data_IF_237805936110
#
_entry.id   IF_237805936110
#
_cell.length_a   1.000
_cell.length_b   1.000
_cell.length_c   1.000
_cell.angle_alpha   90.00
_cell.angle_beta   90.00
_cell.angle_gamma   90.00
#
_symmetry.space_group_name_H-M   'P 1'
#
loop_
_entity.id
_entity.type
_entity.pdbx_description
1 polymer ?
#
# COMPACT_ATOMS: atom_id res chain seq x y z
N UNK A 1 65.12 -30.10 17.11
CA UNK A 1 63.23 -31.08 17.09
C UNK A 1 62.56 -29.76 17.48
N UNK A 2 61.83 -29.17 16.27
CA UNK A 2 60.95 -28.10 16.46
C UNK A 2 59.16 -28.23 17.28
N UNK A 3 58.70 -28.49 18.38
CA UNK A 3 58.01 -28.38 18.40
C UNK A 3 56.70 -28.42 17.84
N UNK A 4 55.92 -28.97 17.06
CA UNK A 4 54.25 -28.20 16.87
C UNK A 4 53.88 -28.17 17.99
N UNK A 5 53.10 -27.22 18.30
CA UNK A 5 51.62 -27.48 19.24
C UNK A 5 50.60 -27.16 18.17
N UNK A 6 49.64 -28.32 18.49
CA UNK A 6 48.64 -27.98 17.57
C UNK A 6 47.69 -27.04 18.34
N UNK A 7 47.28 -26.09 17.68
CA UNK A 7 46.47 -25.38 18.24
C UNK A 7 44.54 -25.99 18.36
N UNK A 8 44.59 -26.17 19.30
CA UNK A 8 43.22 -26.87 19.95
C UNK A 8 42.52 -25.65 20.21
N UNK A 9 41.62 -24.94 19.37
CA UNK A 9 41.03 -23.89 19.53
C UNK A 9 39.60 -24.12 20.15
N UNK A 10 38.80 -23.92 21.35
CA UNK A 10 37.68 -23.71 21.61
C UNK A 10 36.47 -23.57 20.74
N UNK A 11 36.84 -22.78 19.82
CA UNK A 11 36.23 -22.01 18.71
C UNK A 11 35.79 -23.33 17.61
N UNK A 12 36.29 -24.58 17.51
CA UNK A 12 36.03 -25.80 16.51
C UNK A 12 34.78 -26.65 17.27
N UNK A 13 34.51 -26.40 18.87
CA UNK A 13 34.06 -27.11 19.73
C UNK A 13 32.67 -26.50 19.59
N UNK A 14 31.54 -26.13 18.97
CA UNK A 14 30.53 -25.33 19.24
C UNK A 14 29.87 -25.47 18.44
N UNK A 15 28.75 -26.08 18.11
CA UNK A 15 27.71 -25.85 16.94
C UNK A 15 27.19 -24.31 17.08
N UNK A 16 27.55 -23.53 16.05
CA UNK A 16 26.74 -22.33 15.95
C UNK A 16 25.33 -22.20 15.83
N UNK A 17 24.36 -22.56 16.74
CA UNK A 17 23.36 -22.60 17.14
C UNK A 17 22.70 -21.06 16.82
N UNK A 18 22.20 -21.11 15.31
CA UNK A 18 21.82 -19.84 14.98
C UNK A 18 20.44 -19.83 15.60
N UNK A 19 19.76 -19.23 16.11
CA UNK A 19 18.73 -18.28 16.86
C UNK A 19 18.05 -19.08 15.93
N UNK A 20 16.93 -18.80 16.07
CA UNK A 20 15.47 -19.16 14.93
C UNK A 20 15.48 -17.89 14.84
N UNK A 21 15.61 -17.46 13.24
CA UNK A 21 15.26 -15.82 12.75
C UNK A 21 14.00 -15.75 12.56
N UNK A 22 12.55 -15.38 13.81
CA UNK A 22 11.88 -14.85 14.24
C UNK A 22 11.24 -13.88 12.98
N UNK A 23 11.01 -14.62 11.92
CA UNK A 23 10.36 -13.97 11.00
C UNK A 23 9.09 -12.79 11.49
N UNK A 24 9.67 -11.27 11.72
CA UNK A 24 8.85 -10.45 12.51
C UNK A 24 8.18 -9.66 11.40
N UNK A 25 8.14 -10.10 10.42
CA UNK A 25 7.81 -9.60 9.16
C UNK A 25 6.07 -9.83 9.35
N UNK A 26 5.17 -9.21 9.60
CA UNK A 26 4.04 -9.03 10.20
C UNK A 26 3.13 -9.26 8.52
N UNK A 27 3.85 -8.37 7.44
CA UNK A 27 3.12 -8.57 6.19
C UNK A 27 3.75 -9.28 4.93
N UNK A 28 3.36 -10.52 4.73
CA UNK A 28 4.68 -11.12 3.33
C UNK A 28 4.59 -10.28 2.45
N UNK A 29 5.47 -10.59 1.27
CA UNK A 29 5.17 -10.15 -0.07
C UNK A 29 3.66 -10.11 -0.76
N UNK A 30 3.06 -10.99 -0.45
CA UNK A 30 1.65 -11.02 -1.26
C UNK A 30 1.00 -9.96 -1.00
N UNK A 31 0.87 -9.46 0.91
CA UNK A 31 0.13 -8.58 0.87
C UNK A 31 -0.05 -7.34 0.92
N UNK A 32 1.48 -7.06 0.49
CA UNK A 32 2.28 -5.79 -0.14
C UNK A 32 1.67 -5.77 -1.75
N UNK A 33 1.10 -6.79 -2.60
CA UNK A 33 0.71 -6.58 -3.81
C UNK A 33 -0.64 -6.40 -3.57
N UNK A 34 -1.37 -6.85 -2.67
CA UNK A 34 -2.73 -6.25 -2.54
C UNK A 34 -2.85 -4.74 -2.25
N UNK A 35 -1.43 -4.24 -1.24
CA UNK A 35 -2.10 -3.10 -1.07
C UNK A 35 -1.93 -2.10 -1.99
N UNK A 36 -0.88 -2.59 -3.04
CA UNK A 36 -0.48 -1.75 -3.91
C UNK A 36 -1.97 -1.66 -4.77
N UNK A 37 -2.68 -2.83 -4.86
CA UNK A 37 -4.04 -2.45 -6.14
C UNK A 37 -4.57 -1.59 -4.61
N UNK A 38 -5.02 -1.78 -3.67
CA UNK A 38 -6.09 -0.79 -3.06
C UNK A 38 -5.96 0.48 -3.06
N UNK A 39 -4.26 0.40 -2.88
CA UNK A 39 -3.66 2.21 -3.25
C UNK A 39 -4.45 2.46 -4.81
N UNK A 40 -4.09 1.98 -6.11
CA UNK A 40 -4.61 2.22 -7.05
C UNK A 40 -5.36 2.70 -7.11
N UNK A 41 -7.17 1.68 -6.71
CA UNK A 41 -7.88 1.56 -6.96
C UNK A 41 -8.54 3.19 -6.04
N UNK A 42 -8.07 3.57 -5.16
CA UNK A 42 -8.04 4.69 -3.91
C UNK A 42 -7.94 6.41 -5.01
N UNK A 43 -6.59 5.77 -5.81
CA UNK A 43 -5.87 7.02 -6.59
C UNK A 43 -6.51 6.81 -7.75
N UNK A 44 -7.01 6.30 -8.32
CA UNK A 44 -7.70 6.04 -9.17
C UNK A 44 -9.48 6.91 -9.09
N UNK A 45 -9.84 6.09 -7.77
CA UNK A 45 -11.32 6.96 -7.49
C UNK A 45 -10.88 8.73 -7.43
N UNK A 46 -10.08 8.88 -6.70
CA UNK A 46 -9.61 10.31 -6.47
C UNK A 46 -9.73 11.14 -8.11
N UNK A 47 -8.92 10.29 -8.83
CA UNK A 47 -9.11 11.33 -10.05
C UNK A 47 -10.23 11.10 -10.89
N UNK A 48 -11.40 10.44 -10.28
CA UNK A 48 -12.30 10.17 -11.30
C UNK A 48 -13.06 11.63 -10.36
N UNK A 49 -13.14 11.71 -9.23
CA UNK A 49 -13.39 12.98 -8.95
C UNK A 49 -13.19 14.58 -9.02
N UNK A 50 -12.09 14.44 -10.00
CA UNK A 50 -11.52 16.10 -10.46
C UNK A 50 -12.64 16.14 -11.36
N UNK A 51 -12.06 17.69 -11.60
CA UNK A 51 -13.35 18.65 -12.40
C UNK A 51 -13.56 19.60 -11.93
N UNK A 52 -14.10 20.75 -12.86
CA UNK A 52 -14.60 21.91 -12.29
C UNK A 52 -15.68 21.99 -11.04
N UNK A 53 -15.36 23.10 -10.38
CA UNK A 53 -16.76 23.34 -9.17
C UNK A 53 -18.01 23.75 -9.42
N UNK A 54 -18.54 24.39 -8.51
CA UNK A 54 -20.09 24.87 -9.09
C UNK A 54 -20.22 25.98 -9.91
N UNK A 55 -19.13 26.81 -9.60
CA UNK A 55 -18.90 28.35 -9.88
C UNK A 55 -18.46 28.36 -10.95
N UNK A 56 -17.62 27.00 -11.86
CA UNK A 56 -16.13 27.32 -12.99
C UNK A 56 -17.22 26.60 -14.01
N UNK A 57 -17.75 27.62 -14.84
CA UNK A 57 -18.12 27.08 -16.66
C UNK A 57 -17.31 27.25 -17.38
N UNK A 58 -17.10 26.68 -18.41
CA UNK A 58 -16.37 26.13 -19.20
C UNK A 58 -14.52 26.67 -18.96
N UNK A 59 -13.90 26.55 -18.07
CA UNK A 59 -12.73 26.67 -17.34
C UNK A 59 -12.77 28.28 -17.00
N UNK A 60 -14.09 28.98 -16.77
CA UNK A 60 -14.30 30.26 -16.42
C UNK A 60 -14.77 30.35 -15.07
N UNK A 61 -14.21 30.75 -13.81
CA UNK A 61 -14.86 30.66 -12.39
C UNK A 61 -15.79 32.05 -12.54
N UNK A 62 -16.86 32.49 -12.32
CA UNK A 62 -18.30 33.43 -11.95
C UNK A 62 -18.84 33.17 -10.83
N UNK A 63 -18.87 33.79 -9.93
CA UNK A 63 -19.59 33.65 -8.63
C UNK A 63 -21.19 33.22 -8.96
N UNK A 64 -21.99 34.17 -9.94
CA UNK A 64 -23.60 34.27 -10.00
C UNK A 64 -23.65 32.67 -11.15
N UNK A 65 -22.63 32.43 -11.46
CA UNK A 65 -23.18 31.13 -12.13
C UNK A 65 -22.93 29.36 -11.90
N UNK A 66 -24.45 28.35 -12.14
CA UNK A 66 -23.82 27.21 -11.63
C UNK A 66 -23.33 25.93 -12.64
N UNK A 67 -22.84 25.23 -11.94
CA UNK A 67 -22.16 24.40 -13.23
C UNK A 67 -23.02 22.91 -12.70
N UNK A 68 -23.86 22.45 -13.37
CA UNK A 68 -24.40 21.10 -13.37
C UNK A 68 -23.39 19.77 -13.57
N UNK A 69 -22.44 19.75 -13.91
CA UNK A 69 -21.28 19.05 -14.43
C UNK A 69 -20.77 18.47 -12.53
N UNK A 70 -20.99 19.45 -11.76
CA UNK A 70 -20.76 18.45 -10.29
C UNK A 70 -21.78 17.31 -10.15
N UNK A 71 -22.97 17.23 -10.60
CA UNK A 71 -23.94 16.37 -10.28
C UNK A 71 -23.73 14.61 -11.60
N UNK A 72 -22.21 15.12 -11.40
CA UNK A 72 -22.23 13.59 -12.68
C UNK A 72 -21.95 12.49 -12.26
N UNK A 73 -22.69 11.43 -12.43
CA UNK A 73 -22.69 10.03 -12.14
C UNK A 73 -21.34 10.06 -11.97
N UNK A 74 -20.71 9.80 -12.79
CA UNK A 74 -19.05 9.69 -12.62
C UNK A 74 -18.44 9.88 -11.22
N UNK A 75 -18.68 11.48 -11.37
CA UNK A 75 -17.79 12.17 -9.62
C UNK A 75 -18.79 11.58 -8.35
N UNK A 76 -19.92 11.50 -8.45
CA UNK A 76 -21.06 11.44 -7.28
C UNK A 76 -20.90 9.49 -6.89
N UNK A 77 -20.91 8.94 -8.23
CA UNK A 77 -21.34 7.53 -7.71
C UNK A 77 -20.18 6.67 -7.94
N UNK A 78 -19.90 6.46 -8.73
CA UNK A 78 -18.93 5.98 -9.41
C UNK A 78 -17.26 6.29 -8.65
N UNK A 79 -16.87 7.24 -9.08
CA UNK A 79 -15.95 7.71 -8.17
C UNK A 79 -15.42 7.29 -6.54
N UNK A 80 -16.48 7.38 -5.62
CA UNK A 80 -16.69 7.16 -4.05
C UNK A 80 -16.58 5.71 -4.23
N UNK A 81 -17.46 4.73 -5.06
CA UNK A 81 -17.37 3.88 -4.89
C UNK A 81 -15.98 2.89 -5.44
N UNK A 82 -14.81 3.62 -6.14
CA UNK A 82 -13.55 3.00 -6.17
C UNK A 82 -12.99 3.32 -5.32
N UNK A 83 -12.81 4.37 -4.14
CA UNK A 83 -12.23 4.71 -3.41
C UNK A 83 -12.58 3.69 -2.11
N UNK A 84 -13.68 3.24 -1.82
CA UNK A 84 -14.35 2.30 -0.59
C UNK A 84 -14.18 1.21 -0.98
N UNK A 85 -13.97 0.68 -2.52
CA UNK A 85 -13.67 -0.62 -3.05
C UNK A 85 -11.80 -0.86 -2.89
N UNK A 86 -11.16 0.34 -2.78
CA UNK A 86 -9.62 0.54 -2.60
C UNK A 86 -9.06 0.22 -1.21
N UNK A 87 -10.00 1.37 0.02
CA UNK A 87 -9.99 0.45 1.18
C UNK A 87 -10.75 -0.47 1.77
N UNK A 88 -11.63 -1.28 1.31
CA UNK A 88 -11.83 -2.65 1.36
C UNK A 88 -11.02 -3.61 0.83
N UNK A 89 -10.32 -3.49 -0.14
CA UNK A 89 -8.90 -4.35 -0.61
C UNK A 89 -7.85 -4.16 0.69
N UNK A 90 -7.37 -3.12 1.18
CA UNK A 90 -6.50 -2.11 2.15
C UNK A 90 -6.83 -3.02 3.53
N UNK A 91 -8.17 -2.74 3.83
CA UNK A 91 -8.34 -4.06 4.96
C UNK A 91 -8.42 -5.32 5.05
N UNK A 92 -8.52 -6.06 3.68
CA UNK A 92 -8.45 -7.28 3.04
C UNK A 92 -7.28 -7.63 3.03
N UNK A 93 -6.36 -7.00 2.50
CA UNK A 93 -4.74 -6.47 2.47
C UNK A 93 -4.20 -6.86 3.80
N UNK A 94 -4.19 -6.00 4.77
CA UNK A 94 -3.79 -6.10 5.99
C UNK A 94 -4.24 -7.35 6.80
N UNK A 95 -5.36 -7.99 6.84
CA UNK A 95 -5.95 -8.94 7.61
C UNK A 95 -5.60 -9.92 6.86
N UNK A 96 -5.08 -10.17 5.36
CA UNK A 96 -4.79 -11.67 5.11
C UNK A 96 -3.87 -12.03 5.83
N UNK A 97 -3.88 -13.31 6.31
CA UNK A 97 -2.45 -13.25 7.17
C UNK A 97 -2.00 -14.92 6.29
N UNK A 98 -0.57 -14.99 6.24
CA UNK A 98 -0.53 -16.03 5.46
C UNK A 98 0.16 -16.69 7.12
#
# INVERSE_FOLDING_TARGET
>A
MSKKTNKFSAAEFGTDTKAPQENTFYFGQQNFKWMLIGLAFIVVGFLLMMGADANTVDGKYDPNSWNDGIFSIRRIRIAPLFVVIGFVIEVYAILKRK
#
